data_IF_841144349875
#
_entry.id   IF_841144349875
#
_cell.length_a   1.000
_cell.length_b   1.000
_cell.length_c   1.000
_cell.angle_alpha   90.00
_cell.angle_beta   90.00
_cell.angle_gamma   90.00
#
_symmetry.space_group_name_H-M   'P 1'
#
loop_
_entity.id
_entity.type
_entity.pdbx_description
1 polymer ?
#
# COMPACT_ATOMS: atom_id res chain seq x y z
N UNK A 1 2.28 27.04 -12.64
CA UNK A 1 1.27 26.22 -12.51
C UNK A 1 2.27 24.99 -11.86
N UNK A 2 2.20 24.76 -11.09
CA UNK A 2 2.99 23.03 -10.35
C UNK A 2 2.25 22.11 -11.06
N UNK A 3 3.11 21.31 -11.28
CA UNK A 3 2.60 19.86 -12.51
C UNK A 3 2.18 19.08 -11.17
N UNK A 4 1.32 18.87 -10.80
CA UNK A 4 1.06 17.63 -10.04
C UNK A 4 1.82 16.17 -10.87
N UNK A 5 2.68 15.35 -9.78
CA UNK A 5 2.88 14.27 -11.05
C UNK A 5 1.80 13.43 -10.32
N UNK A 6 1.18 12.54 -11.73
CA UNK A 6 0.01 11.66 -12.12
C UNK A 6 0.36 10.32 -11.75
N UNK A 7 0.13 9.48 -10.38
CA UNK A 7 0.27 8.09 -11.07
C UNK A 7 -0.87 7.55 -10.16
N UNK A 8 -1.01 6.44 -11.58
CA UNK A 8 -1.80 5.20 -11.96
C UNK A 8 -1.60 3.68 -11.09
N UNK A 9 -1.97 3.11 -9.54
CA UNK A 9 -1.96 2.04 -9.40
C UNK A 9 -3.03 0.92 -9.45
N UNK A 10 -2.46 0.44 -10.40
CA UNK A 10 -2.98 -1.39 -11.00
C UNK A 10 -3.51 -2.10 -9.64
N UNK A 11 -4.67 -2.72 -8.96
CA UNK A 11 -4.64 -3.22 -8.42
C UNK A 11 -4.69 -4.97 -8.78
N UNK A 12 -3.95 -5.86 -8.66
CA UNK A 12 -4.17 -7.52 -8.46
C UNK A 12 -4.84 -7.77 -7.09
N UNK A 13 -5.16 -9.21 -7.45
CA UNK A 13 -5.57 -9.79 -6.21
C UNK A 13 -7.25 -10.06 -6.10
N UNK A 14 -7.98 -10.61 -4.79
CA UNK A 14 -7.26 -11.23 -4.01
C UNK A 14 -5.96 -12.86 -3.72
N UNK A 15 -5.35 -12.38 -3.22
CA UNK A 15 -4.51 -13.76 -2.97
C UNK A 15 -4.41 -14.04 -1.57
N UNK A 16 -3.77 -15.50 -1.51
CA UNK A 16 -3.54 -16.07 0.39
C UNK A 16 -2.60 -15.85 0.90
N UNK A 17 -1.58 -16.40 1.60
CA UNK A 17 -0.16 -16.29 2.05
C UNK A 17 0.01 -17.71 1.18
N UNK A 18 -0.48 -18.43 0.43
CA UNK A 18 -0.21 -19.34 0.13
C UNK A 18 -0.15 -19.83 -1.02
N UNK A 19 -0.96 -19.00 -2.43
CA UNK A 19 -1.23 -18.47 -3.68
C UNK A 19 -0.95 -17.59 -3.82
N UNK A 20 0.56 -16.74 -2.96
CA UNK A 20 0.80 -15.37 -3.66
C UNK A 20 1.71 -15.82 -4.52
N UNK A 21 1.93 -15.16 -5.79
CA UNK A 21 2.71 -15.29 -7.21
C UNK A 21 3.82 -14.55 -6.57
N UNK A 22 4.91 -15.71 -7.12
CA UNK A 22 6.60 -15.52 -7.22
C UNK A 22 6.95 -14.21 -8.24
N UNK A 23 6.11 -13.60 -9.31
CA UNK A 23 6.00 -13.22 -10.27
C UNK A 23 7.18 -11.77 -9.86
N UNK A 24 8.18 -11.34 -10.83
CA UNK A 24 9.54 -10.35 -10.64
C UNK A 24 8.97 -8.86 -10.15
N UNK A 25 7.60 -8.30 -10.17
CA UNK A 25 7.32 -7.06 -9.80
C UNK A 25 8.02 -6.05 -8.76
N UNK A 26 9.15 -5.89 -8.64
CA UNK A 26 10.63 -5.34 -7.97
C UNK A 26 9.73 -3.76 -7.29
N UNK A 27 8.95 -3.29 -7.56
CA UNK A 27 8.88 -1.78 -7.50
C UNK A 27 6.87 -1.60 -7.45
N UNK A 28 6.62 -1.44 -6.46
CA UNK A 28 5.35 -1.34 -6.53
C UNK A 28 4.45 -1.31 -4.49
N UNK A 29 3.45 -1.31 -4.51
CA UNK A 29 2.88 -1.51 -3.27
C UNK A 29 2.21 -2.71 -3.41
N UNK A 30 1.88 -2.94 -2.12
CA UNK A 30 1.04 -4.07 -1.87
C UNK A 30 -0.14 -4.04 -0.54
N UNK A 31 -0.60 -4.26 -0.21
CA UNK A 31 -1.53 -4.00 1.23
C UNK A 31 -2.11 -5.62 1.50
N UNK A 32 -1.84 -5.35 3.37
CA UNK A 32 -3.18 -6.55 3.74
C UNK A 32 -4.32 -6.36 4.22
N UNK A 33 -5.04 -7.49 3.99
CA UNK A 33 -6.41 -6.56 4.44
C UNK A 33 -7.54 -7.71 4.91
N UNK A 34 -8.00 -7.68 5.94
CA UNK A 34 -8.27 -8.77 7.14
C UNK A 34 -10.01 -9.55 6.48
N UNK A 35 -10.29 -10.27 6.35
CA UNK A 35 -11.69 -10.37 6.51
C UNK A 35 -12.20 -10.92 7.34
N UNK A 36 -13.39 -10.19 7.94
CA UNK A 36 -14.32 -9.80 8.97
C UNK A 36 -15.55 -10.16 8.21
N UNK A 37 -16.25 -11.39 8.44
CA UNK A 37 -17.46 -11.90 7.97
C UNK A 37 -17.59 -11.83 6.28
N UNK A 38 -18.46 -10.61 5.89
CA UNK A 38 -18.72 -10.39 4.52
C UNK A 38 -17.23 -8.74 3.93
N UNK A 39 -17.02 -8.43 4.77
CA UNK A 39 -16.15 -7.34 4.98
C UNK A 39 -14.93 -7.11 4.85
N UNK A 40 -13.87 -6.60 3.85
CA UNK A 40 -12.49 -6.18 3.87
C UNK A 40 -11.75 -5.42 4.56
N UNK A 41 -11.24 -5.38 5.89
CA UNK A 41 -10.44 -4.50 6.39
C UNK A 41 -9.03 -3.91 5.97
N UNK A 42 -8.43 -2.44 5.61
CA UNK A 42 -7.56 -2.55 5.46
C UNK A 42 -6.79 -2.87 6.65
N UNK A 43 -5.50 -3.51 6.62
CA UNK A 43 -4.76 -3.80 7.84
C UNK A 43 -3.28 -3.11 7.72
N UNK A 44 -2.73 -3.65 6.75
CA UNK A 44 -1.50 -2.73 6.76
C UNK A 44 -1.06 -2.21 5.09
N UNK A 45 -0.03 -1.29 5.07
CA UNK A 45 0.26 -0.71 3.49
C UNK A 45 1.38 -0.92 3.62
N UNK A 46 2.22 -1.84 2.50
CA UNK A 46 4.20 -1.41 2.67
C UNK A 46 4.20 -1.47 0.63
N UNK A 47 5.39 -1.59 0.82
CA UNK A 47 6.00 -1.33 -1.06
C UNK A 47 7.18 -2.10 -0.79
N UNK A 48 7.63 -2.48 -2.34
CA UNK A 48 8.63 -2.87 -2.60
C UNK A 48 9.44 -1.70 -3.26
N UNK A 49 10.70 -2.20 -3.45
CA UNK A 49 11.95 -1.55 -4.39
C UNK A 49 13.27 -2.53 -4.60
N UNK A 50 13.62 -2.56 -5.36
CA UNK A 50 14.57 -4.10 -5.81
C UNK A 50 14.39 -5.51 -5.09
N UNK A 51 13.00 -5.51 -4.70
CA UNK A 51 13.03 -6.91 -4.35
C UNK A 51 12.04 -7.09 -4.53
N UNK A 52 11.11 -8.16 -4.76
CA UNK A 52 9.94 -8.88 -5.59
C UNK A 52 8.65 -8.73 -4.59
N UNK A 53 8.02 -8.88 -4.71
CA UNK A 53 6.66 -8.76 -3.88
C UNK A 53 6.67 -10.21 -2.66
N UNK A 54 6.86 -10.97 -3.26
CA UNK A 54 6.68 -12.23 -2.65
C UNK A 54 7.73 -12.30 -1.95
N UNK A 55 9.30 -12.04 -1.92
CA UNK A 55 10.43 -11.54 -0.91
C UNK A 55 9.65 -10.99 -0.36
N UNK A 56 9.09 -9.90 -0.06
CA UNK A 56 9.23 -8.51 0.67
C UNK A 56 7.75 -8.85 1.74
N UNK A 57 6.47 -9.07 1.00
CA UNK A 57 5.77 -10.18 1.89
C UNK A 57 6.06 -11.23 3.12
N UNK A 58 6.94 -11.76 2.23
CA UNK A 58 7.34 -13.33 3.32
C UNK A 58 7.82 -12.80 4.54
N UNK A 59 8.98 -11.66 4.18
CA UNK A 59 9.80 -11.34 5.01
C UNK A 59 8.69 -10.22 6.22
N UNK A 60 7.88 -9.79 5.69
CA UNK A 60 6.86 -9.34 6.68
C UNK A 60 5.88 -9.91 7.38
N UNK A 61 5.32 -11.14 6.94
CA UNK A 61 4.74 -12.26 7.66
C UNK A 61 5.47 -13.07 8.57
N UNK A 62 6.93 -12.98 8.30
CA UNK A 62 7.82 -14.09 9.07
C UNK A 62 8.22 -12.88 10.32
N UNK A 63 8.08 -11.63 10.07
CA UNK A 63 8.39 -10.92 11.31
C UNK A 63 7.53 -10.09 11.64
N UNK A 64 7.72 -9.00 12.26
CA UNK A 64 6.60 -7.82 12.21
C UNK A 64 5.11 -8.27 12.29
N UNK A 65 4.85 -8.73 11.33
CA UNK A 65 3.09 -9.16 10.82
C UNK A 65 2.75 -10.43 11.34
N UNK A 66 3.83 -11.14 11.32
CA UNK A 66 3.72 -12.43 11.63
C UNK A 66 3.28 -12.24 13.54
N UNK A 67 4.13 -11.82 14.08
CA UNK A 67 4.30 -11.33 15.41
C UNK A 67 3.06 -10.84 16.13
N UNK A 68 2.70 -9.70 15.01
CA UNK A 68 1.19 -9.33 15.54
C UNK A 68 0.16 -10.06 15.25
N UNK A 69 0.03 -11.07 14.04
CA UNK A 69 -0.53 -12.42 14.01
C UNK A 69 -1.31 -13.14 15.24
N UNK A 70 0.08 -13.55 15.79
CA UNK A 70 0.47 -14.14 16.90
C UNK A 70 0.06 -14.00 18.08
N UNK A 71 0.38 -12.60 17.96
CA UNK A 71 -0.07 -11.93 19.48
C UNK A 71 -1.71 -11.53 19.99
N UNK A 72 -2.60 -11.51 18.52
CA UNK A 72 -3.53 -11.16 18.73
C UNK A 72 -4.53 -11.87 18.22
N UNK A 73 -3.95 -13.20 18.37
CA UNK A 73 -4.94 -14.82 17.82
C UNK A 73 -5.48 -14.44 16.35
N UNK A 74 -4.80 -13.81 15.45
CA UNK A 74 -5.74 -13.37 13.90
C UNK A 74 -5.62 -14.48 13.46
N UNK A 75 -6.51 -15.20 13.03
CA UNK A 75 -6.84 -16.20 11.92
C UNK A 75 -5.71 -15.93 10.24
N UNK A 76 -4.74 -16.41 9.79
CA UNK A 76 -3.95 -15.87 8.90
C UNK A 76 -5.18 -16.78 8.02
N UNK A 77 -5.67 -17.20 7.49
CA UNK A 77 -6.93 -17.78 6.76
C UNK A 77 -7.43 -16.94 6.01
N UNK A 78 -8.09 -15.80 6.75
CA UNK A 78 -8.89 -14.14 6.87
C UNK A 78 -7.67 -13.03 6.18
N UNK A 79 -6.44 -13.37 6.56
CA UNK A 79 -5.47 -12.38 5.55
C UNK A 79 -5.82 -12.71 4.38
N UNK A 80 -6.11 -11.45 3.10
CA UNK A 80 -6.01 -11.27 2.07
C UNK A 80 -4.85 -10.06 1.20
N UNK A 81 -4.24 -10.53 0.11
CA UNK A 81 -3.42 -9.73 -0.22
C UNK A 81 -3.36 -8.93 -1.43
N UNK A 82 -3.23 -7.74 -1.82
CA UNK A 82 -3.08 -7.33 -3.20
C UNK A 82 -1.85 -6.56 -3.28
N UNK A 83 -1.49 -6.33 -4.38
CA UNK A 83 -0.33 -5.75 -5.59
C UNK A 83 -0.88 -4.95 -6.07
N UNK A 84 0.05 -4.07 -5.87
CA UNK A 84 -0.05 -2.31 -6.24
C UNK A 84 0.80 -2.17 -7.35
N UNK A 85 0.65 -2.46 -8.88
CA UNK A 85 1.28 -2.21 -10.11
C UNK A 85 1.14 -0.21 -10.30
N UNK A 86 2.69 0.10 -9.96
CA UNK A 86 2.99 1.53 -10.58
C UNK A 86 2.56 2.31 -12.11
N UNK A 87 2.14 3.01 -12.20
CA UNK A 87 1.98 3.06 -13.93
C UNK A 87 1.66 4.35 -13.63
N UNK A 88 2.81 4.72 -14.76
CA UNK A 88 3.64 6.38 -14.94
C UNK A 88 2.39 6.80 -16.74
N UNK A 89 1.99 7.84 -16.72
CA UNK A 89 1.79 7.89 -18.25
C UNK A 89 3.26 8.58 -19.00
N UNK A 90 3.82 9.02 -18.42
CA UNK A 90 5.10 9.84 -19.42
C UNK A 90 6.56 8.87 -19.02
N UNK A 91 5.91 7.56 -19.17
CA UNK A 91 7.51 6.80 -19.08
C UNK A 91 8.31 7.16 -18.94
N UNK A 92 8.17 7.58 -17.33
CA UNK A 92 8.93 7.94 -16.77
C UNK A 92 10.22 6.93 -15.75
N UNK A 93 11.19 6.47 -15.26
CA UNK A 93 11.46 5.86 -14.32
C UNK A 93 11.19 5.99 -12.86
N UNK A 94 10.40 4.77 -12.32
CA UNK A 94 10.19 4.94 -10.76
C UNK A 94 10.91 4.53 -10.14
N UNK A 95 11.15 6.06 -9.09
CA UNK A 95 12.12 5.86 -8.55
C UNK A 95 11.43 5.25 -7.09
N UNK A 96 12.70 5.36 -5.78
CA UNK A 96 11.96 4.89 -4.62
C UNK A 96 11.69 5.88 -4.00
N UNK A 97 12.32 6.39 -3.95
CA UNK A 97 11.35 7.82 -3.55
C UNK A 97 10.04 7.93 -3.56
N UNK A 98 9.92 7.80 -4.71
CA UNK A 98 7.84 7.68 -5.57
C UNK A 98 7.36 7.10 -4.78
N UNK A 99 7.99 5.89 -4.82
CA UNK A 99 7.58 4.52 -3.82
C UNK A 99 6.71 4.83 -2.47
N UNK A 100 7.98 5.55 -2.11
CA UNK A 100 8.12 5.44 -0.89
C UNK A 100 7.33 7.06 -0.22
N UNK A 101 6.97 7.85 -1.38
CA UNK A 101 5.84 8.66 -1.49
C UNK A 101 4.37 8.14 -1.45
N UNK A 102 4.34 7.49 -2.16
CA UNK A 102 2.82 6.78 -2.71
C UNK A 102 2.52 6.11 -1.74
N UNK A 103 2.96 5.25 -0.60
CA UNK A 103 3.07 4.45 0.51
C UNK A 103 2.97 5.21 0.93
N UNK A 104 3.54 6.19 1.78
CA UNK A 104 3.26 7.27 2.22
C UNK A 104 2.10 8.02 2.79
N UNK A 105 1.43 8.51 1.67
CA UNK A 105 0.00 9.05 1.42
C UNK A 105 -1.19 8.26 1.42
N UNK A 106 -0.70 6.92 0.97
CA UNK A 106 -1.75 5.79 1.44
C UNK A 106 -1.75 5.27 2.94
N UNK A 107 -1.16 5.47 3.44
CA UNK A 107 -1.06 5.16 5.09
C UNK A 107 -1.41 6.40 6.09
N UNK A 108 -0.85 7.44 5.71
CA UNK A 108 -1.77 8.72 6.28
C UNK A 108 -3.23 8.82 5.82
N UNK A 109 -3.54 8.74 4.96
CA UNK A 109 -4.93 8.84 4.70
C UNK A 109 -5.91 7.97 5.23
N UNK A 110 -4.99 6.43 4.98
CA UNK A 110 -6.18 5.29 5.48
C UNK A 110 -6.02 4.98 6.58
N UNK A 111 -4.93 5.43 7.34
CA UNK A 111 -4.75 5.00 8.94
C UNK A 111 -4.71 3.45 9.05
N UNK A 112 -4.13 2.53 7.79
CA UNK A 112 -4.14 1.00 8.70
C UNK A 112 -3.51 0.92 9.88
N UNK A 113 -4.17 -0.34 10.77
CA UNK A 113 -3.63 -0.65 11.90
C UNK A 113 -2.62 -0.97 12.39
N UNK A 114 -1.98 -1.49 11.17
CA UNK A 114 -0.88 -2.71 11.62
C UNK A 114 0.67 -1.95 11.26
N UNK A 115 0.27 -0.96 10.72
CA UNK A 115 1.34 0.46 10.41
C UNK A 115 1.66 1.46 11.65
N UNK A 116 2.16 1.10 12.51
CA UNK A 116 2.59 1.27 13.72
C UNK A 116 3.68 2.73 13.93
N UNK A 117 4.55 3.16 12.80
CA UNK A 117 5.44 3.66 12.65
C UNK A 117 5.17 5.13 11.92
N UNK A 118 5.49 6.27 12.60
CA UNK A 118 6.33 7.34 12.09
C UNK A 118 4.69 8.25 11.46
N UNK A 119 4.11 8.67 11.55
CA UNK A 119 2.74 9.35 10.65
C UNK A 119 3.15 10.97 10.47
N UNK A 120 4.73 11.49 10.97
CA UNK A 120 5.18 12.57 11.27
C UNK A 120 5.79 13.04 9.69
N UNK A 121 4.41 13.60 9.05
CA UNK A 121 5.17 15.26 7.79
C UNK A 121 5.34 14.21 7.16
N UNK A 122 4.43 13.93 5.67
CA UNK A 122 4.96 13.60 4.06
C UNK A 122 5.36 14.89 3.53
N UNK A 123 6.60 15.33 3.72
CA UNK A 123 7.14 15.92 3.29
C UNK A 123 7.53 16.07 1.35
N UNK A 124 6.84 14.53 0.90
CA UNK A 124 7.44 14.03 -0.29
C UNK A 124 6.47 15.07 -1.68
N UNK A 125 6.86 15.04 -2.76
CA UNK A 125 6.64 15.72 -4.06
C UNK A 125 4.85 16.22 -3.61
N UNK A 126 4.65 16.80 -4.74
CA UNK A 126 3.13 16.90 -4.97
C UNK A 126 2.85 15.84 -6.03
N UNK A 127 1.74 14.81 -5.28
CA UNK A 127 1.42 13.41 -5.63
C UNK A 127 -0.42 13.61 -5.73
N UNK A 128 -1.17 13.19 -7.20
CA UNK A 128 -1.87 12.49 -7.36
C UNK A 128 -2.00 11.09 -7.71
N UNK A 129 -2.57 10.24 -7.24
CA UNK A 129 -2.61 8.77 -7.00
C UNK A 129 -4.24 8.48 -7.19
N UNK A 130 -4.10 7.90 -8.50
CA UNK A 130 -5.58 6.75 -8.87
C UNK A 130 -6.00 5.08 -8.91
N UNK A 131 -6.30 5.02 -7.69
CA UNK A 131 -6.33 3.55 -7.66
C UNK A 131 -7.50 2.98 -8.55
N UNK A 132 -6.73 2.25 -9.97
CA UNK A 132 -7.79 2.10 -10.69
C UNK A 132 -7.57 0.19 -10.20
N UNK A 133 -8.52 -0.56 -11.55
CA UNK A 133 -8.87 -2.19 -11.11
C UNK A 133 -9.20 -2.49 -9.41
N UNK A 134 -9.62 -3.60 -9.19
CA UNK A 134 -9.54 -4.26 -7.99
C UNK A 134 -8.95 -3.27 -6.52
N UNK A 135 -9.36 -1.68 -6.25
CA UNK A 135 -8.89 -1.74 -5.51
C UNK A 135 -9.36 -0.77 -4.14
N UNK A 136 -11.02 -1.84 -3.82
CA UNK A 136 -11.34 -1.62 -2.50
C UNK A 136 -10.81 -2.20 -1.74
N UNK A 137 -10.43 -1.84 -0.59
CA UNK A 137 -11.04 -0.85 0.49
C UNK A 137 -10.36 0.46 0.34
N UNK A 138 -9.48 0.96 -0.55
CA UNK A 138 -8.93 1.74 -0.64
C UNK A 138 -9.65 3.19 -1.63
N UNK A 139 -9.71 4.42 -1.54
CA UNK A 139 -9.87 5.78 -2.16
C UNK A 139 -9.61 5.74 -3.47
N UNK A 140 -10.39 6.15 -4.18
CA UNK A 140 -9.67 5.92 -5.96
C UNK A 140 -9.38 6.71 -6.01
N UNK A 141 -8.91 8.18 -5.56
CA UNK A 141 -8.31 9.19 -5.87
C UNK A 141 -7.22 9.67 -4.50
N UNK A 142 -6.54 9.73 -4.33
CA UNK A 142 -5.84 10.36 -3.20
C UNK A 142 -4.53 11.77 -3.96
N UNK A 143 -4.55 12.55 -3.07
CA UNK A 143 -3.67 13.65 -3.57
C UNK A 143 -2.65 14.51 -2.21
N UNK A 144 -2.27 15.47 -2.32
CA UNK A 144 -1.42 15.88 -1.00
C UNK A 144 -2.21 16.56 -0.86
N UNK A 145 -2.99 17.48 -1.78
CA UNK A 145 -3.74 18.31 -1.41
C UNK A 145 -4.75 18.18 -0.20
N UNK A 146 -4.77 16.96 -0.06
CA UNK A 146 -5.78 16.38 1.01
C UNK A 146 -4.89 16.34 2.48
N UNK A 147 -3.78 16.50 2.88
CA UNK A 147 -3.06 16.55 3.89
C UNK A 147 -2.90 18.18 4.26
N UNK A 148 -3.02 19.09 3.17
CA UNK A 148 -3.29 20.52 3.90
C UNK A 148 -4.64 20.83 4.16
N UNK A 149 -5.71 19.85 4.39
CA UNK A 149 -6.36 20.33 5.18
C UNK A 149 -6.84 20.09 6.24
N UNK A 150 -5.92 19.24 7.10
CA UNK A 150 -5.49 19.32 8.62
C UNK A 150 -4.54 19.87 8.94
N UNK A 151 -3.87 20.85 8.86
CA UNK A 151 -3.45 21.76 9.49
C UNK A 151 -3.87 23.09 9.77
N UNK A 152 -5.85 23.01 9.80
CA UNK A 152 -5.96 23.84 9.81
C UNK A 152 -7.56 23.60 10.96
N UNK A 153 -7.79 22.23 11.45
CA UNK A 153 -8.61 22.06 12.14
C UNK A 153 -8.45 21.52 13.90
#
# INVERSE_FOLDING_TARGET
MQSHKRVTIEWEGFFSTIDLPCFEAIMGIYIFLGKHSRQLHLLYIGMTYWQTFYDEIRAKINGDIGEWIEKNHFDIQNLRIKLGHIVLKDRHRISEKLVKDIESLHIIVHKPPWNIMNINTYRGDDLRIENSGKYRPLRKRLSTDQLNNWSKS
#
